data_IF_905359171600
#
_entry.id   IF_905359171600
#
_cell.length_a   1.000
_cell.length_b   1.000
_cell.length_c   1.000
_cell.angle_alpha   90.00
_cell.angle_beta   90.00
_cell.angle_gamma   90.00
#
_symmetry.space_group_name_H-M   'P 1'
#
loop_
_entity.id
_entity.type
_entity.pdbx_description
1 polymer ?
#
# COMPACT_ATOMS: atom_id res chain seq x y z
N UNK A 1 5.51 9.31 37.01
CA UNK A 1 5.06 9.72 35.79
C UNK A 1 5.95 10.48 34.91
N UNK A 2 6.55 9.86 34.05
CA UNK A 2 7.77 10.54 33.43
C UNK A 2 6.66 11.79 32.26
N UNK A 3 7.21 12.66 32.01
CA UNK A 3 7.13 13.54 31.46
C UNK A 3 8.19 13.97 30.72
N UNK A 4 7.88 13.81 29.28
CA UNK A 4 9.40 14.52 28.67
C UNK A 4 8.44 15.48 27.53
N UNK A 5 9.53 17.05 27.93
CA UNK A 5 8.96 17.68 27.09
C UNK A 5 9.30 17.42 25.10
N UNK A 6 8.71 16.89 24.45
CA UNK A 6 8.90 17.18 22.92
C UNK A 6 9.85 17.78 22.17
N UNK A 7 11.37 17.39 22.32
CA UNK A 7 12.45 18.21 21.22
C UNK A 7 12.09 17.70 20.11
N UNK A 8 11.29 18.72 19.08
CA UNK A 8 10.98 19.09 18.13
C UNK A 8 11.52 19.36 16.69
N UNK A 9 12.06 18.55 15.69
CA UNK A 9 13.20 19.08 14.76
C UNK A 9 12.51 18.59 13.66
N UNK A 10 12.42 19.82 12.35
CA UNK A 10 11.92 20.20 11.30
C UNK A 10 12.48 18.98 10.67
N UNK A 11 12.14 17.51 10.40
CA UNK A 11 12.88 16.67 9.32
C UNK A 11 12.76 16.62 7.98
N UNK A 12 11.58 17.82 7.29
CA UNK A 12 11.53 17.68 5.75
C UNK A 12 10.81 18.82 5.57
N UNK A 13 10.95 19.45 4.29
CA UNK A 13 10.31 20.60 3.86
C UNK A 13 8.39 20.27 4.41
N UNK A 14 8.25 21.68 4.06
CA UNK A 14 6.96 21.72 4.55
C UNK A 14 6.10 21.24 3.24
N UNK A 15 6.71 21.81 2.57
CA UNK A 15 6.06 21.26 1.07
C UNK A 15 6.16 19.90 0.32
N UNK A 16 6.94 19.17 0.96
CA UNK A 16 7.21 17.92 0.62
C UNK A 16 6.01 16.74 1.87
N UNK A 17 6.26 17.56 2.84
CA UNK A 17 5.23 16.57 3.59
C UNK A 17 3.99 16.75 3.32
N UNK A 18 3.57 17.96 2.84
CA UNK A 18 2.30 18.00 2.53
C UNK A 18 1.30 17.29 1.06
N UNK A 19 2.81 17.47 -0.23
CA UNK A 19 2.34 16.26 -1.06
C UNK A 19 2.36 14.79 -0.77
N UNK A 20 3.49 14.84 0.52
CA UNK A 20 3.10 12.87 1.16
C UNK A 20 2.09 12.99 1.77
N UNK A 21 1.48 13.74 2.58
CA UNK A 21 -0.04 13.41 3.34
C UNK A 21 -0.96 13.28 1.70
N UNK A 22 -1.11 14.17 0.72
CA UNK A 22 -1.76 14.00 -0.11
C UNK A 22 -1.77 12.66 -0.96
N UNK A 23 -0.59 12.19 -1.29
CA UNK A 23 -0.52 11.02 -1.84
C UNK A 23 -0.84 9.83 -1.06
N UNK A 24 -0.50 9.59 0.16
CA UNK A 24 -1.34 8.66 1.46
C UNK A 24 -2.52 8.86 1.08
N UNK A 25 -3.46 9.54 1.31
CA UNK A 25 -4.94 10.20 1.00
C UNK A 25 -5.13 9.69 0.26
N UNK A 26 -4.38 10.14 -1.59
CA UNK A 26 -4.83 9.34 -2.69
C UNK A 26 -4.71 7.76 -2.70
N UNK A 27 -3.94 7.18 -1.97
CA UNK A 27 -4.20 5.20 -1.57
C UNK A 27 -5.56 5.20 -0.96
N UNK A 28 -6.05 5.37 -0.48
CA UNK A 28 -7.32 5.54 0.20
C UNK A 28 -8.40 6.03 -0.92
N UNK A 29 -8.66 7.09 -1.87
CA UNK A 29 -9.64 7.66 -2.44
C UNK A 29 -9.29 7.63 -4.17
N UNK A 30 -8.38 7.07 -4.69
CA UNK A 30 -7.91 6.90 -5.53
C UNK A 30 -8.41 5.72 -6.39
N UNK A 31 -9.23 5.20 -7.56
CA UNK A 31 -9.27 3.67 -8.22
C UNK A 31 -8.26 2.80 -8.09
N UNK A 32 -7.91 1.38 -7.70
CA UNK A 32 -6.70 0.91 -7.48
C UNK A 32 -5.44 1.24 -5.91
N UNK A 33 -5.67 1.73 -5.68
CA UNK A 33 -5.56 2.49 -3.92
C UNK A 33 -6.00 1.21 -2.99
N UNK A 34 -4.44 0.58 -2.85
CA UNK A 34 -4.36 -0.60 -1.87
C UNK A 34 -5.00 -0.06 -0.59
N UNK A 35 -5.68 1.02 0.00
CA UNK A 35 -6.08 1.27 1.29
C UNK A 35 -7.30 1.70 0.99
N UNK A 36 -8.08 1.57 0.12
CA UNK A 36 -9.59 1.84 -0.27
C UNK A 36 -10.37 1.69 0.72
N UNK A 37 -9.88 0.33 0.92
CA UNK A 37 -10.90 -0.99 2.16
C UNK A 37 -10.81 0.35 3.60
N UNK A 38 -9.92 0.61 3.84
CA UNK A 38 -9.79 1.45 5.31
C UNK A 38 -11.27 2.41 5.08
N UNK A 39 -11.52 2.92 3.86
CA UNK A 39 -12.54 3.93 4.31
C UNK A 39 -13.97 3.71 4.41
N UNK A 40 -13.96 1.95 4.11
CA UNK A 40 -15.36 1.78 5.07
C UNK A 40 -15.36 1.51 6.77
N UNK A 41 -14.27 1.75 7.52
CA UNK A 41 -14.40 2.34 8.98
C UNK A 41 -14.13 3.46 9.20
N UNK A 42 -13.62 4.41 8.54
CA UNK A 42 -13.27 6.00 8.69
C UNK A 42 -14.52 6.66 8.23
N UNK A 43 -14.92 6.26 7.28
CA UNK A 43 -15.90 7.17 5.94
C UNK A 43 -17.02 7.49 6.97
N UNK A 44 -17.56 7.05 7.73
CA UNK A 44 -18.64 7.87 8.44
C UNK A 44 -18.11 9.16 9.35
N UNK A 45 -16.98 9.32 9.72
CA UNK A 45 -16.43 10.65 10.00
C UNK A 45 -15.61 11.55 9.19
N UNK A 46 -17.11 12.05 8.43
CA UNK A 46 -16.56 13.71 7.66
C UNK A 46 -15.53 14.41 8.23
N UNK A 47 -15.17 14.69 9.91
CA UNK A 47 -14.68 15.38 10.23
C UNK A 47 -13.29 15.29 10.66
N UNK A 48 -12.73 13.61 10.11
CA UNK A 48 -11.52 13.49 9.82
C UNK A 48 -10.51 13.40 8.87
N UNK A 49 -9.28 13.64 8.54
CA UNK A 49 -8.88 13.05 7.11
C UNK A 49 -7.60 12.23 7.85
N UNK A 50 -8.01 11.35 6.67
CA UNK A 50 -6.89 9.93 7.26
C UNK A 50 -6.40 9.47 5.90
N UNK A 51 -4.72 9.56 5.87
CA UNK A 51 -4.20 8.66 4.41
C UNK A 51 -3.49 6.94 5.18
N UNK A 52 -3.55 6.53 4.00
CA UNK A 52 -2.67 4.52 4.30
C UNK A 52 -1.77 4.47 3.52
N UNK A 53 -0.79 3.70 3.87
CA UNK A 53 -0.29 2.70 3.04
C UNK A 53 -0.17 0.96 3.66
N UNK A 54 -0.32 -0.02 2.53
CA UNK A 54 -0.51 -1.16 2.89
C UNK A 54 1.75 -2.02 2.80
N UNK A 55 1.60 -2.60 3.68
CA UNK A 55 2.88 -3.33 3.33
C UNK A 55 2.86 -4.66 3.05
N UNK A 56 2.69 -5.29 1.95
CA UNK A 56 3.27 -6.67 1.92
C UNK A 56 5.03 -7.41 1.28
N UNK A 57 5.18 -8.32 2.13
CA UNK A 57 6.61 -9.01 1.47
C UNK A 57 6.02 -10.13 0.44
N UNK A 58 6.97 -10.10 -0.30
CA UNK A 58 6.97 -10.93 -1.63
C UNK A 58 6.31 -12.48 -1.70
N UNK A 59 6.57 -12.64 -0.02
CA UNK A 59 6.24 -14.26 -0.15
C UNK A 59 5.13 -14.60 1.28
N UNK A 60 4.34 -12.97 1.09
CA UNK A 60 3.28 -12.76 2.01
C UNK A 60 3.49 -13.44 3.38
N UNK A 61 5.04 -13.43 3.91
CA UNK A 61 5.12 -13.20 5.12
C UNK A 61 4.75 -12.52 6.38
N UNK A 62 4.73 -11.38 5.55
CA UNK A 62 4.75 -9.70 6.33
C UNK A 62 4.02 -9.21 5.75
N UNK A 63 2.69 -8.55 6.99
CA UNK A 63 1.60 -8.04 5.88
C UNK A 63 1.93 -6.65 7.19
N UNK A 64 1.77 -5.35 6.39
CA UNK A 64 1.64 -4.25 7.56
C UNK A 64 0.96 -3.27 6.79
N UNK A 65 0.06 -2.57 7.49
CA UNK A 65 -0.22 -1.30 7.04
C UNK A 65 -0.62 0.03 8.49
N UNK A 66 -0.14 0.86 7.82
CA UNK A 66 0.12 2.46 8.45
C UNK A 66 -0.96 3.22 7.76
N UNK A 67 -1.84 3.56 9.00
CA UNK A 67 -2.59 4.85 8.88
C UNK A 67 -2.42 6.22 9.61
N UNK A 68 -2.54 7.56 8.98
CA UNK A 68 -1.85 8.61 9.53
C UNK A 68 -3.21 9.65 9.36
N UNK A 69 -3.19 10.11 10.27
CA UNK A 69 -4.09 11.49 10.65
C UNK A 69 -3.12 12.74 11.18
N UNK A 70 -3.75 13.63 11.38
CA UNK A 70 -3.43 14.96 11.55
C UNK A 70 -2.71 15.21 13.42
N UNK A 71 -3.80 13.84 13.97
CA UNK A 71 -3.29 14.18 15.34
C UNK A 71 -3.00 12.43 15.89
N UNK A 72 -2.95 11.52 14.83
CA UNK A 72 -3.47 9.99 14.78
C UNK A 72 -2.43 9.06 14.17
N UNK A 73 -1.14 8.44 14.35
CA UNK A 73 -0.69 7.17 13.68
C UNK A 73 -1.31 6.21 14.44
N UNK A 74 -1.56 5.04 13.74
CA UNK A 74 -1.47 3.81 13.86
C UNK A 74 -0.95 2.84 12.85
N UNK A 75 -0.64 1.96 13.55
CA UNK A 75 0.09 0.81 12.17
C UNK A 75 -0.60 -0.64 13.13
N UNK A 76 0.19 -1.44 12.20
CA UNK A 76 -0.44 -3.19 12.65
C UNK A 76 0.08 -3.98 11.39
N UNK A 77 0.96 -4.97 11.92
CA UNK A 77 1.56 -5.83 11.46
C UNK A 77 0.86 -7.18 11.74
N UNK A 78 1.14 -8.04 10.98
CA UNK A 78 0.42 -9.56 10.88
C UNK A 78 1.77 -10.61 10.13
N UNK A 79 2.40 -11.16 10.86
CA UNK A 79 3.49 -12.00 10.33
C UNK A 79 3.45 -13.03 10.91
N UNK A 80 4.62 -13.99 10.58
CA UNK A 80 4.87 -15.67 11.87
C UNK A 80 6.47 -15.35 12.18
N UNK A 81 6.78 -15.72 12.98
CA UNK A 81 8.21 -15.48 13.79
C UNK A 81 9.50 -15.34 12.79
N UNK A 82 9.12 -16.78 11.60
CA UNK A 82 9.94 -17.23 11.13
C UNK A 82 9.24 -17.01 9.15
N UNK A 83 10.56 -16.41 8.30
CA UNK A 83 9.59 -15.99 7.06
C UNK A 83 9.06 -17.06 6.19
N UNK A 84 9.18 -18.80 6.86
CA UNK A 84 8.89 -20.33 6.09
C UNK A 84 7.44 -20.14 6.66
N UNK A 85 6.78 -19.34 7.33
CA UNK A 85 5.50 -18.95 7.75
C UNK A 85 4.68 -18.10 6.98
N UNK A 86 3.87 -18.57 6.59
CA UNK A 86 3.49 -17.05 5.25
C UNK A 86 1.94 -18.11 4.64
N UNK A 87 1.13 -16.88 4.36
CA UNK A 87 0.36 -17.44 3.14
C UNK A 87 0.14 -17.54 2.08
N UNK A 88 -0.15 -18.90 1.41
CA UNK A 88 -0.12 -19.11 0.25
C UNK A 88 -0.46 -18.60 -1.17
N UNK A 89 -1.52 -17.33 -0.66
CA UNK A 89 -2.21 -16.55 -2.13
C UNK A 89 -2.04 -14.54 -1.37
N UNK A 90 -1.78 -14.13 -1.85
CA UNK A 90 -2.07 -12.63 -1.88
C UNK A 90 -3.58 -12.09 -1.18
N UNK A 91 -4.38 -13.25 -1.75
CA UNK A 91 -5.96 -12.97 -1.52
C UNK A 91 -6.07 -13.29 0.17
N UNK A 92 -5.02 -13.74 0.84
CA UNK A 92 -5.03 -13.81 1.89
C UNK A 92 -3.96 -13.08 2.73
N UNK A 93 -2.97 -12.54 2.53
CA UNK A 93 -1.68 -12.50 2.88
C UNK A 93 -1.21 -11.18 2.83
N UNK A 94 -2.26 -10.11 1.68
CA UNK A 94 -2.13 -8.32 1.50
C UNK A 94 -2.49 -7.95 3.07
N UNK A 95 -1.30 -6.93 2.99
CA UNK A 95 -1.53 -6.30 4.15
C UNK A 95 -3.32 -5.13 4.00
N UNK A 96 -3.82 -5.18 3.12
CA UNK A 96 -5.32 -5.23 3.04
C UNK A 96 -6.26 -5.95 3.38
N UNK A 97 -5.67 -6.93 3.60
CA UNK A 97 -7.06 -7.98 4.00
C UNK A 97 -6.42 -8.81 5.50
N UNK A 98 -5.36 -8.34 5.88
CA UNK A 98 -4.77 -8.65 7.28
C UNK A 98 -4.62 -7.60 8.06
N UNK A 99 -3.53 -7.06 7.86
CA UNK A 99 -3.69 -5.50 8.95
C UNK A 99 -3.85 -3.88 9.09
N UNK A 100 -4.54 -4.36 7.80
CA UNK A 100 -5.52 -3.04 7.26
C UNK A 100 -7.02 -3.00 8.47
N UNK A 101 -7.88 -4.17 8.28
CA UNK A 101 -8.73 -4.18 9.11
C UNK A 101 -8.48 -4.22 10.67
N UNK A 102 -6.93 -4.70 11.21
CA UNK A 102 -6.85 -4.31 12.92
C UNK A 102 -6.84 -3.21 13.13
N UNK A 103 -6.26 -2.36 12.13
CA UNK A 103 -6.22 -0.70 12.14
C UNK A 103 -7.78 -0.10 12.34
N UNK A 104 -8.07 -0.53 11.41
CA UNK A 104 -9.83 0.12 10.54
C UNK A 104 -10.62 0.11 12.25
N UNK A 105 -10.58 -1.45 12.42
CA UNK A 105 -11.69 -1.62 13.71
C UNK A 105 -10.98 -0.65 15.22
N UNK A 106 -9.69 -0.77 15.53
CA UNK A 106 -9.16 -0.41 16.57
C UNK A 106 -9.25 1.64 15.95
N UNK A 107 -8.98 2.21 15.19
CA UNK A 107 -9.31 3.78 14.74
C UNK A 107 -11.37 3.82 14.53
N UNK A 108 -11.90 3.05 14.51
CA UNK A 108 -13.04 2.83 14.35
C UNK A 108 -13.56 3.15 16.09
N UNK A 109 -13.27 2.08 16.69
CA UNK A 109 -13.88 2.08 18.29
C UNK A 109 -12.70 4.16 18.79
N UNK A 110 -11.80 4.35 18.68
CA UNK A 110 -11.51 4.88 18.97
C UNK A 110 -12.14 6.58 18.53
N UNK A 111 -12.66 7.21 16.93
CA UNK A 111 -13.90 7.90 16.67
C UNK A 111 -14.85 7.61 17.20
N UNK A 112 -15.31 6.37 17.42
CA UNK A 112 -16.86 6.64 17.87
C UNK A 112 -16.68 7.15 19.71
N UNK A 113 -15.50 7.00 20.29
CA UNK A 113 -15.43 7.73 22.13
C UNK A 113 -15.73 8.68 22.07
N UNK A 114 -16.45 9.12 22.99
CA UNK A 114 -16.67 10.97 23.04
C UNK A 114 -15.43 11.31 23.58
N UNK A 115 -14.24 10.53 24.24
CA UNK A 115 -13.38 10.47 24.79
C UNK A 115 -12.12 10.78 24.31
N UNK A 116 -12.28 10.53 22.99
CA UNK A 116 -11.33 10.25 21.89
C UNK A 116 -11.87 11.74 21.14
N UNK A 117 -12.35 12.70 21.27
CA UNK A 117 -12.99 13.61 20.28
C UNK A 117 -11.53 14.46 19.86
N UNK A 118 -10.46 14.78 20.97
CA UNK A 118 -9.06 15.47 20.44
C UNK A 118 -8.85 14.39 19.06
N UNK A 119 -9.09 13.51 18.65
CA UNK A 119 -8.48 12.86 17.51
C UNK A 119 -8.91 13.34 15.99
N UNK A 120 -10.40 13.80 16.51
CA UNK A 120 -11.07 14.30 15.33
C UNK A 120 -10.28 15.45 14.48
N UNK A 121 -9.86 15.14 13.49
CA UNK A 121 -8.90 16.48 12.75
C UNK A 121 -8.83 16.14 11.57
N UNK A 122 -8.58 17.59 10.53
CA UNK A 122 -8.13 17.69 8.96
C UNK A 122 -7.15 18.17 8.92
N UNK A 123 -6.59 17.49 7.84
CA UNK A 123 -4.84 17.68 7.29
C UNK A 123 -5.19 19.46 6.87
N UNK A 124 -4.13 20.13 7.42
CA UNK A 124 -4.05 21.66 6.61
C UNK A 124 -4.71 22.06 5.16
N UNK A 125 -4.52 23.04 4.74
CA UNK A 125 -4.21 23.32 3.54
C UNK A 125 -3.07 23.64 3.37
N UNK A 126 -2.72 23.57 1.70
CA UNK A 126 -1.26 24.18 1.56
C UNK A 126 -0.90 25.48 2.15
N UNK A 127 0.18 25.51 2.56
CA UNK A 127 0.43 27.45 3.26
C UNK A 127 1.94 28.22 2.40
N UNK A 128 1.69 27.24 0.97
CA UNK A 128 2.43 27.47 -0.03
C UNK A 128 1.99 28.26 -1.52
N UNK A 129 2.12 28.80 -2.15
CA UNK A 129 0.88 29.27 -3.56
C UNK A 129 1.61 28.77 -4.45
N UNK A 130 2.93 28.47 -4.24
CA UNK A 130 3.53 27.25 -5.51
C UNK A 130 3.25 25.99 -5.22
N UNK A 131 2.19 25.24 -3.87
CA UNK A 131 1.73 24.11 -4.32
C UNK A 131 0.20 24.04 -4.86
N UNK A 132 -0.10 23.48 -6.38
CA UNK A 132 -0.82 24.01 -7.33
C UNK A 132 -1.78 22.38 -7.04
N UNK A 133 -3.24 22.59 -7.22
CA UNK A 133 -4.05 21.24 -7.41
C UNK A 133 -3.46 20.42 -7.82
N UNK A 134 -3.20 20.99 -8.94
CA UNK A 134 -2.70 19.41 -9.87
C UNK A 134 -1.51 19.23 -9.61
N UNK A 135 -0.59 19.14 -8.70
CA UNK A 135 0.60 18.49 -8.46
C UNK A 135 0.21 17.44 -7.36
N UNK A 136 -1.31 17.15 -6.65
CA UNK A 136 -1.78 16.48 -6.54
C UNK A 136 -3.44 15.80 -6.66
N UNK A 137 -3.58 16.19 -7.81
CA UNK A 137 -4.47 15.86 -8.59
C UNK A 137 -4.66 14.73 -9.33
N UNK A 138 -4.69 13.20 -8.53
CA UNK A 138 -4.46 12.26 -9.89
C UNK A 138 -5.33 12.25 -11.14
N UNK A 139 -6.93 12.95 -10.88
CA UNK A 139 -7.52 12.40 -12.30
C UNK A 139 -7.25 13.75 -13.47
N UNK A 140 -6.09 14.62 -12.58
CA UNK A 140 -5.16 15.24 -14.03
C UNK A 140 -4.88 14.91 -15.13
N UNK A 141 -3.94 13.77 -14.23
CA UNK A 141 -3.20 13.09 -15.06
C UNK A 141 -3.87 11.83 -16.12
N UNK A 142 -4.97 11.26 -15.12
CA UNK A 142 -5.35 10.01 -16.43
C UNK A 142 -6.00 10.57 -17.58
N UNK A 143 -6.10 11.95 -17.43
CA UNK A 143 -7.28 12.82 -18.51
C UNK A 143 -6.14 12.88 -20.15
N UNK A 144 -4.33 13.03 -19.25
CA UNK A 144 -3.11 13.89 -20.20
C UNK A 144 -2.91 11.90 -20.75
N UNK A 145 -3.11 11.09 -20.06
CA UNK A 145 -2.81 9.85 -20.62
C UNK A 145 -3.19 8.98 -21.16
N UNK A 146 -5.24 9.59 -21.32
CA UNK A 146 -6.02 8.95 -22.41
C UNK A 146 -5.48 9.60 -23.65
N UNK A 147 -5.48 10.79 -23.88
CA UNK A 147 -4.92 11.51 -24.85
C UNK A 147 -3.58 11.17 -25.87
N UNK A 148 -2.62 10.31 -25.11
CA UNK A 148 -0.99 10.17 -25.83
C UNK A 148 -1.37 8.65 -26.06
N UNK A 149 -2.57 7.67 -25.80
CA UNK A 149 -2.99 6.38 -25.94
C UNK A 149 -3.68 6.16 -27.33
N UNK A 150 -3.51 7.03 -27.92
CA UNK A 150 -4.65 6.49 -29.21
C UNK A 150 -4.00 5.49 -30.12
N UNK A 151 -3.14 5.17 -29.67
CA UNK A 151 -2.70 3.99 -30.37
C UNK A 151 -2.19 2.84 -29.53
N UNK A 152 -3.15 1.81 -30.26
CA UNK A 152 -2.35 0.45 -29.49
C UNK A 152 -2.54 -0.03 -28.31
N UNK A 153 -3.20 -1.34 -27.60
CA UNK A 153 -3.56 -2.48 -26.95
C UNK A 153 -3.35 -1.99 -25.67
N UNK A 154 -4.59 -2.37 -24.96
CA UNK A 154 -4.50 -3.03 -23.58
C UNK A 154 -3.69 -3.39 -22.63
N UNK A 155 -2.64 -2.62 -22.25
CA UNK A 155 -2.01 -2.95 -20.92
C UNK A 155 -2.98 -3.56 -19.77
N UNK A 156 -3.04 -4.68 -19.99
CA UNK A 156 -3.56 -5.32 -18.28
C UNK A 156 -2.39 -4.45 -17.08
N UNK A 157 -2.92 -3.98 -16.12
CA UNK A 157 -2.21 -3.72 -15.02
C UNK A 157 -1.93 -4.81 -14.04
N UNK A 158 -1.27 -5.68 -14.42
CA UNK A 158 -1.12 -6.70 -13.75
C UNK A 158 -0.30 -6.27 -12.17
N UNK A 159 -0.80 -6.40 -11.01
CA UNK A 159 -0.55 -5.74 -10.17
C UNK A 159 0.79 -6.31 -9.19
N UNK A 160 1.60 -6.78 -9.82
CA UNK A 160 2.60 -7.13 -9.17
C UNK A 160 4.20 -6.33 -10.12
N UNK A 161 4.52 -5.52 -10.01
CA UNK A 161 6.07 -5.12 -10.33
C UNK A 161 7.02 -6.00 -9.52
N UNK A 162 7.32 -7.35 -9.61
CA UNK A 162 8.37 -7.84 -8.82
C UNK A 162 9.59 -7.60 -9.65
N UNK A 163 10.09 -6.71 -7.92
CA UNK A 163 11.68 -6.68 -8.03
C UNK A 163 12.66 -7.67 -7.42
N UNK A 164 13.65 -7.92 -8.49
CA UNK A 164 14.44 -8.69 -7.93
C UNK A 164 15.39 -8.06 -6.71
N UNK A 165 16.11 -9.33 -6.67
CA UNK A 165 17.30 -8.81 -5.30
C UNK A 165 17.90 -7.68 -4.84
N UNK A 166 18.52 -6.65 -5.88
CA UNK A 166 18.99 -5.82 -6.40
C UNK A 166 18.23 -4.46 -6.15
N UNK A 167 16.28 -4.85 -6.23
CA UNK A 167 15.71 -3.77 -6.10
C UNK A 167 14.96 -3.57 -7.40
N UNK A 168 15.38 -4.10 -8.59
CA UNK A 168 15.23 -3.62 -10.41
C UNK A 168 13.77 -4.10 -10.84
N UNK A 169 13.06 -3.63 -11.89
CA UNK A 169 11.91 -4.38 -12.00
C UNK A 169 12.45 -5.57 -12.46
N UNK A 170 11.70 -6.68 -12.67
CA UNK A 170 11.49 -7.91 -13.39
C UNK A 170 10.60 -7.47 -14.56
N UNK A 171 11.00 -7.75 -16.00
CA UNK A 171 10.49 -7.40 -16.89
C UNK A 171 10.15 -8.92 -17.31
N UNK A 172 8.96 -9.64 -17.59
CA UNK A 172 8.59 -11.09 -18.10
C UNK A 172 8.44 -10.58 -19.42
N UNK A 173 9.15 -10.48 -20.39
CA UNK A 173 8.62 -10.61 -21.69
C UNK A 173 8.26 -11.68 -22.21
N UNK A 174 7.41 -12.01 -21.63
CA UNK A 174 6.49 -12.94 -22.96
C UNK A 174 5.66 -12.17 -23.96
N UNK A 175 6.35 -12.58 -25.27
CA UNK A 175 6.14 -12.35 -26.71
C UNK A 175 5.90 -13.52 -27.05
N UNK A 176 4.42 -13.92 -26.94
CA UNK A 176 4.81 -15.06 -27.67
C UNK A 176 4.54 -15.11 -29.46
N UNK A 177 5.47 -15.07 -30.39
CA UNK A 177 5.32 -15.60 -31.51
C UNK A 177 5.16 -17.20 -31.77
N UNK A 178 4.15 -17.66 -32.74
CA UNK A 178 4.62 -18.90 -33.08
C UNK A 178 5.16 -19.57 -33.98
N UNK A 179 5.78 -20.40 -33.59
CA UNK A 179 7.06 -21.25 -34.36
C UNK A 179 7.90 -22.90 -33.57
N UNK A 180 6.87 -23.37 -34.48
CA UNK A 180 7.24 -24.44 -33.86
C UNK A 180 9.03 -24.82 -34.42
N UNK A 181 9.56 -25.54 -33.29
CA UNK A 181 10.64 -26.50 -33.74
C UNK A 181 10.45 -27.44 -32.43
N UNK A 182 11.21 -28.56 -32.64
CA UNK A 182 11.17 -29.97 -31.74
C UNK A 182 12.45 -29.72 -31.32
N UNK A 183 12.88 -29.90 -30.10
CA UNK A 183 13.80 -30.76 -29.96
C UNK A 183 14.16 -30.81 -28.46
N UNK A 184 14.02 -32.36 -27.43
CA UNK A 184 15.05 -32.77 -27.18
C UNK A 184 14.89 -32.68 -25.46
N UNK A 185 14.04 -34.03 -24.67
CA UNK A 185 14.09 -34.19 -23.47
C UNK A 185 15.36 -34.31 -22.11
N UNK A 186 15.50 -33.43 -21.37
CA UNK A 186 16.56 -33.92 -20.13
C UNK A 186 15.70 -33.52 -19.14
N UNK A 187 14.89 -34.70 -18.63
CA UNK A 187 14.81 -34.80 -17.22
C UNK A 187 15.68 -34.95 -16.25
N UNK A 188 16.08 -33.65 -15.13
CA UNK A 188 16.83 -33.96 -14.18
C UNK A 188 15.59 -33.83 -13.07
N UNK A 189 15.52 -35.07 -12.58
CA UNK A 189 14.75 -36.10 -10.94
C UNK A 189 15.27 -34.75 -10.21
N UNK A 190 14.53 -33.91 -9.68
CA UNK A 190 14.76 -33.42 -8.76
C UNK A 190 13.97 -34.68 -7.00
N UNK A 191 14.71 -34.54 -6.35
CA UNK A 191 14.82 -35.70 -5.41
C UNK A 191 13.39 -34.94 -4.23
N UNK A 192 12.48 -36.21 -3.98
CA UNK A 192 11.66 -35.29 -3.26
C UNK A 192 11.33 -36.21 -2.02
N UNK A 193 11.93 -35.23 -1.05
CA UNK A 193 12.03 -35.59 0.37
C UNK A 193 10.87 -36.29 1.03
N UNK A 194 10.44 -37.34 1.86
CA UNK A 194 9.34 -37.92 1.84
C UNK A 194 9.31 -37.47 3.47
N UNK A 195 8.38 -36.57 4.13
CA UNK A 195 8.66 -36.64 5.77
C UNK A 195 7.88 -37.39 6.49
N UNK A 196 7.37 -38.58 6.23
CA UNK A 196 6.67 -39.67 6.97
C UNK A 196 7.68 -40.81 7.55
N UNK A 197 8.77 -40.41 7.72
CA UNK A 197 9.41 -41.14 8.68
C UNK A 197 10.33 -40.37 9.63
N UNK A 198 9.87 -39.70 10.67
CA UNK A 198 10.48 -39.04 11.71
C UNK A 198 9.44 -38.83 12.99
#
# INVERSE_FOLDING_TARGET
VYTSAPNTVQAIPYRSAFLMQQLLMGGMREPGGTSMSFGGFVGKHRDTDWGGKTGTSNNHSDAWFMAVSPKLVVGAWVGGEYRCIHFRTGALGQGSRTALPLCGYFVESVLNDPSFSKYHAKFGKPKDDAITYNMYNCASYVTHAKRDTLDTDSIAIDDEIMLNESGEPIHNNSTTTGGEEKHHNQRTTEEVVDFNNL
#
